data_IF_463590209598
#
_entry.id   IF_463590209598
#
_cell.length_a   1.000
_cell.length_b   1.000
_cell.length_c   1.000
_cell.angle_alpha   90.00
_cell.angle_beta   90.00
_cell.angle_gamma   90.00
#
_symmetry.space_group_name_H-M   'P 1'
#
loop_
_entity.id
_entity.type
_entity.pdbx_description
1 polymer ?
#
# COMPACT_ATOMS: atom_id res chain seq x y z
N UNK A 1 -8.38 -26.01 13.18
CA UNK A 1 -8.63 -24.95 12.45
C UNK A 1 -8.05 -25.37 11.13
N UNK A 2 -8.41 -25.86 10.17
CA UNK A 2 -7.69 -25.75 9.00
C UNK A 2 -7.44 -25.01 7.87
N UNK A 3 -5.81 -25.02 7.69
CA UNK A 3 -5.55 -24.36 6.52
C UNK A 3 -5.73 -25.43 5.33
N UNK A 4 -5.69 -25.37 3.88
CA UNK A 4 -5.45 -26.37 3.08
C UNK A 4 -4.88 -25.20 2.50
N UNK A 5 -3.09 -25.54 2.14
CA UNK A 5 -2.55 -25.47 1.05
C UNK A 5 -2.43 -26.08 -0.07
N UNK A 6 -2.81 -26.19 -0.94
CA UNK A 6 -3.00 -26.90 -2.30
C UNK A 6 -2.39 -26.60 -3.16
N UNK A 7 -0.62 -26.98 -3.29
CA UNK A 7 0.47 -27.01 -4.13
C UNK A 7 -0.27 -27.64 -5.28
N UNK A 8 -0.71 -27.81 -6.28
CA UNK A 8 -0.30 -28.90 -6.82
C UNK A 8 0.71 -29.49 -8.03
N UNK A 9 1.59 -29.81 -6.88
CA UNK A 9 3.09 -30.95 -7.50
C UNK A 9 3.17 -31.44 -5.64
N UNK A 10 2.90 -32.94 -5.44
CA UNK A 10 3.43 -33.97 -4.07
C UNK A 10 3.33 -33.68 -2.82
N UNK A 11 2.88 -34.55 -2.90
CA UNK A 11 1.94 -35.27 -1.57
C UNK A 11 2.89 -34.77 -0.42
N UNK A 12 2.30 -33.92 0.90
CA UNK A 12 2.86 -33.79 1.86
C UNK A 12 1.79 -33.61 2.71
N UNK A 13 1.35 -34.24 4.13
CA UNK A 13 0.49 -33.60 4.87
C UNK A 13 1.17 -32.02 5.30
N UNK A 14 -0.25 -30.69 4.77
CA UNK A 14 0.57 -29.97 5.24
C UNK A 14 -0.14 -29.46 7.24
N UNK A 15 0.84 -29.05 7.28
CA UNK A 15 0.30 -28.60 9.13
C UNK A 15 -0.94 -27.41 9.21
N UNK A 16 -1.75 -27.29 9.95
CA UNK A 16 -2.68 -27.28 10.71
C UNK A 16 -2.82 -26.20 11.91
N UNK A 17 -3.71 -24.90 11.10
CA UNK A 17 -4.22 -23.85 12.27
C UNK A 17 -5.36 -22.94 12.20
N UNK A 18 -5.54 -22.34 12.97
CA UNK A 18 -6.89 -22.13 13.75
C UNK A 18 -7.19 -20.76 13.11
N UNK A 19 -7.75 -19.95 12.76
CA UNK A 19 -7.95 -18.61 13.17
C UNK A 19 -9.29 -18.01 12.65
N UNK A 20 -9.98 -17.36 13.59
CA UNK A 20 -11.68 -17.23 13.60
C UNK A 20 -12.26 -15.97 12.70
N UNK A 21 -10.94 -14.90 12.84
CA UNK A 21 -11.11 -13.74 11.53
C UNK A 21 -9.43 -13.75 11.44
N UNK A 22 -9.12 -13.59 10.21
CA UNK A 22 -8.17 -13.10 9.90
C UNK A 22 -8.08 -11.82 9.81
N UNK A 23 -7.25 -11.02 9.92
CA UNK A 23 -6.71 -9.44 10.04
C UNK A 23 -6.33 -9.59 8.51
N UNK A 24 -6.62 -8.49 7.41
CA UNK A 24 -5.43 -7.96 6.32
C UNK A 24 -4.43 -8.79 6.35
N UNK A 25 -3.58 -8.25 7.31
CA UNK A 25 -2.10 -8.39 7.81
C UNK A 25 -1.81 -9.87 8.06
N UNK A 26 -2.89 -10.41 8.78
CA UNK A 26 -2.85 -12.55 8.55
C UNK A 26 -2.51 -13.02 7.38
N UNK A 27 -3.71 -12.84 6.69
CA UNK A 27 -3.73 -13.20 5.36
C UNK A 27 -2.67 -12.58 4.66
N UNK A 28 -2.23 -11.89 4.49
CA UNK A 28 -1.34 -11.50 3.80
C UNK A 28 0.35 -12.18 4.32
N UNK A 29 0.25 -12.66 5.00
CA UNK A 29 1.49 -13.45 5.79
C UNK A 29 1.33 -14.30 5.43
N UNK A 30 0.12 -14.95 5.23
CA UNK A 30 -0.04 -16.53 5.07
C UNK A 30 0.06 -17.01 3.46
N UNK A 31 -0.70 -16.08 2.74
CA UNK A 31 0.08 -15.88 1.22
C UNK A 31 1.08 -15.85 0.51
N UNK A 32 2.11 -14.85 1.91
CA UNK A 32 3.44 -14.96 1.31
C UNK A 32 4.45 -16.40 1.50
N UNK A 33 3.53 -17.01 2.85
CA UNK A 33 4.06 -18.16 3.26
C UNK A 33 3.75 -19.34 2.13
N UNK A 34 1.93 -19.62 1.60
CA UNK A 34 1.52 -20.19 0.88
C UNK A 34 2.86 -20.37 -0.81
N UNK A 35 2.84 -18.88 -0.66
CA UNK A 35 3.98 -18.28 -1.85
C UNK A 35 5.20 -19.46 -2.04
N UNK A 36 6.24 -18.72 -0.72
CA UNK A 36 7.20 -19.56 -0.35
C UNK A 36 7.30 -21.05 -0.73
N UNK A 37 6.00 -21.51 -0.60
CA UNK A 37 6.07 -23.06 -0.38
C UNK A 37 5.61 -23.60 -1.77
N UNK A 38 5.06 -22.80 -2.45
CA UNK A 38 4.46 -23.25 -3.50
C UNK A 38 5.59 -23.58 -4.69
N UNK A 39 5.32 -24.66 -5.21
CA UNK A 39 6.57 -25.32 -6.40
C UNK A 39 6.85 -24.12 -7.58
N UNK A 40 7.77 -24.27 -8.29
CA UNK A 40 8.00 -23.35 -9.64
C UNK A 40 7.24 -23.21 -10.53
N UNK A 41 6.03 -24.57 -10.80
CA UNK A 41 4.92 -24.85 -11.82
C UNK A 41 3.79 -24.11 -11.44
N UNK A 42 3.65 -23.44 -10.02
CA UNK A 42 2.45 -22.57 -9.56
C UNK A 42 2.32 -21.52 -10.36
N UNK A 43 1.20 -21.38 -10.61
CA UNK A 43 0.45 -20.63 -11.27
C UNK A 43 -0.43 -19.40 -10.92
N UNK A 44 -1.17 -20.17 -9.64
CA UNK A 44 -2.07 -18.95 -8.60
C UNK A 44 -1.98 -20.06 -7.03
N UNK A 45 -2.54 -19.47 -6.00
CA UNK A 45 -2.39 -19.72 -4.68
C UNK A 45 -3.38 -19.08 -4.03
N UNK A 46 -4.17 -20.04 -3.42
CA UNK A 46 -5.74 -19.51 -2.72
C UNK A 46 -5.50 -20.36 -1.44
N UNK A 47 -6.27 -19.17 -0.80
CA UNK A 47 -6.11 -19.76 0.75
C UNK A 47 -7.51 -19.97 0.78
N UNK A 48 -7.75 -21.06 1.97
CA UNK A 48 -9.31 -21.77 2.13
C UNK A 48 -9.15 -21.41 3.90
N UNK A 49 -10.75 -21.13 4.42
CA UNK A 49 -10.68 -21.05 5.76
C UNK A 49 -12.11 -21.58 5.68
N UNK A 50 -12.72 -21.92 7.19
CA UNK A 50 -14.10 -22.34 7.31
C UNK A 50 -14.74 -21.09 7.98
N UNK A 51 -15.93 -20.47 7.31
CA UNK A 51 -16.83 -19.57 7.94
C UNK A 51 -17.51 -20.47 9.05
N UNK A 52 -18.55 -19.01 9.99
CA UNK A 52 -18.97 -19.75 10.94
C UNK A 52 -20.09 -20.59 11.05
N UNK A 53 -20.41 -21.02 10.15
CA UNK A 53 -21.07 -22.39 9.84
C UNK A 53 -20.28 -23.91 9.11
N UNK A 54 -19.02 -23.25 9.51
CA UNK A 54 -18.10 -24.80 9.23
C UNK A 54 -17.61 -25.07 7.70
N UNK A 55 -18.33 -24.21 7.03
CA UNK A 55 -18.06 -24.19 5.59
C UNK A 55 -16.70 -23.62 4.72
N UNK A 56 -15.88 -24.69 4.01
CA UNK A 56 -14.64 -24.15 3.73
C UNK A 56 -15.42 -23.04 2.50
N UNK A 57 -14.58 -21.95 2.82
CA UNK A 57 -14.16 -20.56 1.72
C UNK A 57 -13.48 -20.15 1.69
N UNK A 58 -12.91 -19.54 0.57
CA UNK A 58 -12.21 -18.58 -0.01
C UNK A 58 -11.65 -17.92 1.44
N UNK A 59 -10.50 -17.77 1.81
CA UNK A 59 -10.43 -16.99 2.92
C UNK A 59 -10.31 -15.43 2.98
N UNK A 60 -9.99 -15.30 1.63
CA UNK A 60 -10.44 -13.41 0.93
C UNK A 60 -11.72 -12.97 0.96
N UNK A 61 -13.13 -14.10 1.46
CA UNK A 61 -14.24 -14.30 1.35
C UNK A 61 -14.53 -13.73 2.71
N UNK A 62 -14.13 -13.91 4.22
CA UNK A 62 -14.11 -14.03 5.55
C UNK A 62 -13.58 -12.21 5.71
N UNK A 63 -12.49 -11.79 4.68
CA UNK A 63 -12.23 -10.36 5.41
C UNK A 63 -12.93 -9.54 5.34
N UNK A 64 -12.68 -8.67 5.96
CA UNK A 64 -13.41 -7.19 5.93
C UNK A 64 -13.43 -6.77 4.32
N UNK A 65 -14.74 -6.29 4.04
CA UNK A 65 -14.90 -5.63 2.82
C UNK A 65 -13.52 -4.47 2.55
N UNK A 66 -13.16 -4.77 1.14
CA UNK A 66 -12.33 -4.26 0.96
C UNK A 66 -13.04 -2.69 0.31
N UNK A 67 -12.44 -1.28 1.48
CA UNK A 67 -12.64 -0.32 1.18
C UNK A 67 -11.95 -0.10 -0.20
N UNK A 68 -13.29 0.51 -0.98
CA UNK A 68 -12.50 0.59 -2.50
C UNK A 68 -11.76 2.13 -2.04
N UNK A 69 -10.60 2.02 -3.08
CA UNK A 69 -9.65 3.24 -2.44
C UNK A 69 -10.63 4.39 -3.29
N UNK A 70 -10.71 5.89 -2.14
CA UNK A 70 -11.51 6.70 -2.37
C UNK A 70 -11.29 7.00 -3.97
N UNK A 71 -12.42 6.96 -4.49
CA UNK A 71 -12.45 7.57 -6.02
C UNK A 71 -12.35 8.77 -6.04
N UNK A 72 -11.02 9.43 -6.23
CA UNK A 72 -10.53 10.78 -6.45
C UNK A 72 -11.19 10.79 -7.56
N UNK A 73 -12.21 11.48 -7.47
CA UNK A 73 -12.15 12.66 -9.01
C UNK A 73 -10.87 13.21 -9.51
N UNK A 74 -11.35 13.01 -11.03
CA UNK A 74 -9.70 13.31 -11.70
C UNK A 74 -8.71 14.67 -11.39
N UNK A 75 -8.31 14.83 -10.36
CA UNK A 75 -7.91 15.55 -9.69
C UNK A 75 -6.52 16.05 -10.24
N UNK A 76 -5.82 16.46 -10.71
CA UNK A 76 -4.53 16.79 -11.37
C UNK A 76 -3.68 16.40 -9.66
N UNK A 77 -2.69 15.42 -9.82
CA UNK A 77 -1.94 14.98 -8.99
C UNK A 77 -0.95 16.22 -8.99
N UNK A 78 -0.32 16.61 -7.66
CA UNK A 78 0.67 17.48 -8.01
C UNK A 78 2.03 16.95 -7.71
N UNK A 79 2.44 16.68 -9.25
CA UNK A 79 3.78 16.59 -9.42
C UNK A 79 3.99 16.51 -11.45
N UNK A 80 3.31 17.20 -11.90
CA UNK A 80 2.81 17.70 -13.13
C UNK A 80 2.87 16.68 -14.06
N UNK A 81 1.36 16.26 -14.19
CA UNK A 81 0.65 15.83 -15.50
C UNK A 81 0.93 16.72 -16.55
N UNK A 82 1.60 16.11 -17.72
CA UNK A 82 0.53 16.12 -19.22
C UNK A 82 0.01 14.90 -19.07
N UNK A 83 -1.39 15.11 -18.98
CA UNK A 83 -2.41 14.37 -19.85
C UNK A 83 -1.40 13.51 -20.79
N UNK A 84 -1.23 12.20 -20.38
CA UNK A 84 -0.53 11.16 -21.26
C UNK A 84 -1.83 9.90 -21.29
N UNK A 85 -2.17 10.24 -22.53
CA UNK A 85 -3.12 8.70 -22.76
C UNK A 85 -2.26 7.56 -23.09
N UNK A 86 -2.70 6.57 -23.13
CA UNK A 86 -2.05 5.53 -22.89
C UNK A 86 -2.76 3.98 -22.86
N UNK A 87 -2.00 2.77 -23.55
CA UNK A 87 -2.79 1.53 -22.82
C UNK A 87 -3.07 1.06 -21.89
N UNK A 88 -2.93 1.96 -20.63
CA UNK A 88 -3.38 2.00 -19.20
C UNK A 88 -4.05 3.22 -18.84
N UNK A 89 -4.69 3.80 -20.06
CA UNK A 89 -5.60 4.97 -19.59
C UNK A 89 -6.90 4.14 -18.78
N UNK A 90 -6.87 4.95 -17.60
CA UNK A 90 -8.01 5.23 -16.80
C UNK A 90 -8.15 3.56 -15.60
N UNK A 91 -6.66 3.55 -15.80
CA UNK A 91 -5.98 2.05 -14.57
C UNK A 91 -5.51 3.00 -13.45
N UNK A 92 -5.79 2.39 -12.46
CA UNK A 92 -5.22 3.05 -11.02
C UNK A 92 -3.66 2.02 -10.70
N UNK A 93 -2.78 2.11 -10.14
CA UNK A 93 -2.20 1.06 -10.20
C UNK A 93 -1.28 1.75 -8.74
N UNK A 94 -1.39 0.30 -7.26
CA UNK A 94 -0.92 0.72 -5.66
C UNK A 94 0.41 0.44 -6.06
N UNK A 95 1.50 0.93 -5.94
CA UNK A 95 2.95 0.35 -5.94
C UNK A 95 3.18 0.21 -4.61
N UNK A 96 3.98 -0.70 -4.10
CA UNK A 96 4.68 -1.26 -3.38
C UNK A 96 6.18 -1.22 -3.63
N UNK A 97 6.88 -0.45 -3.12
CA UNK A 97 8.73 -0.49 -3.51
C UNK A 97 9.22 -1.33 -2.22
N UNK A 98 9.72 -2.43 -2.76
CA UNK A 98 10.25 -3.39 -1.43
C UNK A 98 11.39 -2.95 -1.10
N UNK A 99 11.15 -2.89 0.18
CA UNK A 99 12.38 -2.77 1.23
C UNK A 99 12.50 -1.48 1.42
N UNK A 100 13.40 -0.66 1.95
CA UNK A 100 13.66 1.09 2.62
C UNK A 100 13.79 1.30 4.10
N UNK A 101 13.85 1.82 4.46
CA UNK A 101 14.38 2.03 6.08
C UNK A 101 12.90 1.08 7.01
N UNK A 102 13.27 0.30 7.70
CA UNK A 102 12.28 -0.35 8.49
C UNK A 102 12.90 -0.11 10.35
N UNK A 103 11.58 0.03 11.11
CA UNK A 103 11.85 0.03 12.48
C UNK A 103 12.84 -1.37 12.66
N UNK A 104 14.00 -0.92 13.82
CA UNK A 104 14.59 -2.05 13.83
C UNK A 104 14.40 -1.81 15.18
N UNK A 105 13.51 -2.95 16.38
CA UNK A 105 13.79 -2.63 17.51
C UNK A 105 15.06 -3.20 18.35
N UNK A 106 15.97 -4.22 18.01
CA UNK A 106 16.96 -4.27 18.52
C UNK A 106 17.86 -3.12 18.78
N UNK A 107 17.96 -2.31 17.43
CA UNK A 107 18.50 -0.99 17.46
C UNK A 107 17.99 0.03 18.01
N UNK A 108 16.66 0.32 18.66
CA UNK A 108 15.85 1.33 18.74
C UNK A 108 15.87 2.61 18.12
N UNK A 109 15.83 2.10 16.22
CA UNK A 109 15.36 2.93 15.40
C UNK A 109 15.44 2.64 14.19
N UNK A 110 15.16 3.47 12.99
CA UNK A 110 15.24 3.08 11.44
C UNK A 110 16.70 2.86 11.23
N UNK A 111 16.41 1.61 10.53
CA UNK A 111 17.74 0.94 9.87
C UNK A 111 17.44 0.35 8.44
N UNK A 112 18.45 0.06 7.67
CA UNK A 112 17.92 -0.70 6.84
C UNK A 112 18.54 -2.38 7.27
N UNK A 113 17.62 -2.96 6.27
CA UNK A 113 18.24 -4.26 6.20
C UNK A 113 19.77 -4.83 6.29
N UNK A 114 19.50 -4.39 4.81
CA UNK A 114 21.25 -4.64 4.50
C UNK A 114 22.22 -3.02 5.14
N UNK A 115 23.73 -4.21 5.33
CA UNK A 115 24.52 -2.98 5.38
C UNK A 115 24.85 -2.14 4.23
N UNK A 116 25.59 -1.19 3.96
CA UNK A 116 26.52 -0.71 2.68
C UNK A 116 27.56 -1.75 2.07
N UNK A 117 27.71 -1.81 1.35
CA UNK A 117 28.21 -2.89 0.35
C UNK A 117 28.29 -2.71 -0.89
N UNK A 118 29.61 -1.76 -1.26
CA UNK A 118 30.23 -1.52 -2.19
C UNK A 118 29.69 -0.23 -2.37
N UNK A 119 29.75 0.81 -1.40
CA UNK A 119 28.92 2.07 -1.87
C UNK A 119 27.43 1.94 -1.87
N UNK A 120 26.47 0.26 -2.22
CA UNK A 120 25.40 0.11 -2.32
C UNK A 120 24.62 0.00 -1.25
N UNK A 121 23.21 0.41 -1.08
CA UNK A 121 22.62 -0.53 0.23
C UNK A 121 21.27 -0.81 -0.89
N UNK A 122 21.22 -2.79 -0.89
CA UNK A 122 20.06 -2.96 -1.40
C UNK A 122 18.79 -2.47 -0.79
N UNK A 123 18.71 -2.39 0.36
CA UNK A 123 17.30 -1.84 0.73
C UNK A 123 16.75 -0.30 -0.18
N UNK A 124 17.23 0.07 -0.98
CA UNK A 124 17.52 1.07 -1.73
C UNK A 124 17.09 1.01 -2.86
N UNK A 125 17.46 0.44 -3.82
CA UNK A 125 17.84 -0.28 -5.07
C UNK A 125 16.25 -0.70 -5.90
N UNK A 126 15.26 -0.79 -5.02
CA UNK A 126 13.98 -1.31 -5.37
C UNK A 126 13.37 0.31 -5.45
N UNK A 127 12.92 1.13 -4.41
CA UNK A 127 12.87 2.38 -4.29
C UNK A 127 13.35 2.99 -5.26
N UNK A 128 14.49 2.97 -5.70
CA UNK A 128 14.95 3.90 -6.83
C UNK A 128 14.87 3.54 -7.90
N UNK A 129 15.19 2.40 -8.55
CA UNK A 129 14.36 1.96 -9.81
C UNK A 129 13.05 2.69 -10.17
N UNK A 130 11.93 2.20 -8.83
CA UNK A 130 10.94 2.34 -9.58
C UNK A 130 10.70 3.67 -9.17
N UNK A 131 10.96 4.75 -8.46
CA UNK A 131 10.98 6.03 -8.45
C UNK A 131 11.24 7.08 -9.64
N UNK A 132 12.48 6.20 -10.08
CA UNK A 132 13.38 7.29 -11.36
C UNK A 132 12.56 6.64 -12.69
N UNK A 133 12.32 5.49 -12.79
CA UNK A 133 11.94 4.54 -14.02
C UNK A 133 10.61 3.93 -14.05
N UNK A 134 10.35 3.11 -12.99
CA UNK A 134 9.04 2.63 -13.09
C UNK A 134 7.66 3.15 -13.14
N UNK A 135 7.51 4.09 -12.08
CA UNK A 135 6.79 4.95 -11.72
C UNK A 135 6.21 6.07 -13.30
N UNK A 136 7.29 6.61 -13.74
CA UNK A 136 7.52 7.85 -15.18
C UNK A 136 6.55 6.55 -16.22
N UNK A 137 7.37 5.52 -16.35
CA UNK A 137 6.46 4.58 -17.44
C UNK A 137 5.19 4.44 -17.21
N UNK A 138 4.65 4.38 -16.24
CA UNK A 138 3.25 3.64 -15.73
C UNK A 138 2.41 4.81 -16.04
N UNK A 139 2.68 5.83 -15.79
CA UNK A 139 2.09 7.39 -16.22
C UNK A 139 2.38 8.02 -17.35
N UNK A 140 3.60 7.84 -18.03
CA UNK A 140 3.03 7.80 -19.39
C UNK A 140 2.55 6.25 -20.40
N UNK A 141 2.41 5.39 -19.64
CA UNK A 141 1.30 4.67 -20.25
C UNK A 141 -0.22 5.07 -19.80
N UNK A 142 -0.44 6.20 -19.42
CA UNK A 142 -1.76 6.67 -18.93
C UNK A 142 -2.10 5.95 -17.50
N UNK A 143 -1.56 5.67 -16.57
CA UNK A 143 -1.80 4.97 -15.50
C UNK A 143 -2.12 6.51 -14.22
N UNK A 144 -2.90 5.79 -13.55
CA UNK A 144 -2.69 6.84 -12.09
C UNK A 144 -1.49 5.99 -11.23
N UNK A 145 -0.71 6.44 -10.94
CA UNK A 145 0.92 5.98 -9.66
C UNK A 145 0.26 6.02 -8.35
N UNK A 146 -0.06 5.19 -7.90
CA UNK A 146 -0.06 5.59 -5.83
C UNK A 146 0.78 4.50 -5.08
N UNK A 147 1.85 5.52 -4.53
CA UNK A 147 2.80 4.60 -3.69
C UNK A 147 2.70 4.34 -2.43
N UNK A 148 3.21 3.45 -1.98
CA UNK A 148 2.84 3.23 -0.43
C UNK A 148 3.88 4.04 0.58
N UNK A 149 5.04 4.67 -0.30
CA UNK A 149 6.06 5.23 0.18
C UNK A 149 6.55 6.67 -0.80
N UNK A 150 7.16 7.80 0.04
CA UNK A 150 7.58 8.83 -0.44
C UNK A 150 8.04 8.55 -1.86
N UNK A 151 7.94 9.54 -2.76
CA UNK A 151 8.70 9.37 -3.86
C UNK A 151 9.67 10.65 -3.66
N UNK A 152 9.68 11.56 -3.16
CA UNK A 152 10.74 12.90 -4.06
C UNK A 152 11.62 12.18 -2.60
N UNK A 153 12.57 12.54 -3.38
CA UNK A 153 13.97 12.85 -2.24
C UNK A 153 14.47 14.41 -1.59
N UNK A 154 12.88 15.27 -1.56
CA UNK A 154 12.90 16.38 -0.71
C UNK A 154 13.69 15.85 0.36
N UNK A 155 14.44 16.37 1.20
CA UNK A 155 14.74 16.91 2.67
C UNK A 155 13.44 17.50 3.42
N UNK A 156 12.75 18.43 2.74
CA UNK A 156 12.19 19.20 3.43
C UNK A 156 10.64 18.17 3.33
N UNK A 157 10.15 17.91 4.46
CA UNK A 157 9.45 16.60 4.98
C UNK A 157 8.34 17.99 6.09
N UNK A 158 7.60 18.82 5.00
CA UNK A 158 6.75 20.11 5.42
C UNK A 158 5.39 19.00 4.81
N UNK A 159 4.42 19.70 5.84
CA UNK A 159 2.87 19.40 5.59
C UNK A 159 2.24 20.25 5.90
N UNK A 160 1.98 20.77 4.59
CA UNK A 160 0.76 21.94 4.11
C UNK A 160 -0.61 21.90 4.74
N UNK A 161 -1.42 22.11 5.49
CA UNK A 161 -2.50 21.91 6.11
C UNK A 161 -3.59 23.19 6.38
N UNK A 162 -4.53 23.64 5.48
CA UNK A 162 -5.34 24.71 5.38
C UNK A 162 -6.32 25.20 7.39
N UNK A 163 -6.06 23.82 7.56
CA UNK A 163 -6.61 23.93 9.16
C UNK A 163 -5.44 24.37 9.98
N UNK A 164 -4.42 24.52 9.58
CA UNK A 164 -2.85 24.76 10.45
C UNK A 164 -2.83 26.22 10.54
N UNK A 165 -2.09 26.43 11.35
CA UNK A 165 -1.66 28.36 12.12
C UNK A 165 -0.87 28.60 11.14
N UNK A 166 -1.47 29.79 10.66
CA UNK A 166 -0.57 30.46 9.83
C UNK A 166 -1.13 30.38 8.31
N UNK A 167 -1.78 29.58 8.07
CA UNK A 167 -2.88 29.42 6.42
C UNK A 167 -3.28 30.76 6.56
N UNK A 168 -3.24 31.32 5.31
CA UNK A 168 -4.13 32.68 4.68
C UNK A 168 -4.76 32.36 2.93
N UNK A 169 -5.99 32.47 2.14
CA UNK A 169 -6.36 32.61 1.49
C UNK A 169 -6.49 34.08 1.17
N UNK A 170 -5.57 34.58 -0.31
CA UNK A 170 -6.12 35.92 -1.37
C UNK A 170 -6.82 35.76 -2.41
N UNK A 171 -7.65 36.16 -2.89
CA UNK A 171 -8.47 35.95 -3.76
C UNK A 171 -9.74 35.71 -4.01
N UNK A 172 -10.45 35.25 -5.15
CA UNK A 172 -12.26 35.08 -4.80
C UNK A 172 -12.01 33.72 -5.36
N UNK A 173 -11.39 32.75 -5.58
CA UNK A 173 -11.31 31.53 -6.20
C UNK A 173 -11.15 30.43 -5.44
N UNK A 174 -11.30 30.59 -4.27
CA UNK A 174 -10.78 29.70 -3.18
C UNK A 174 -12.45 29.39 -2.78
N UNK A 175 -13.21 27.79 -2.61
CA UNK A 175 -14.46 27.45 -2.26
C UNK A 175 -13.83 26.51 -1.19
N UNK A 176 -14.89 25.81 0.05
CA UNK A 176 -15.06 24.66 0.47
C UNK A 176 -14.83 23.49 -0.69
N UNK A 177 -14.06 22.56 -0.02
CA UNK A 177 -14.21 21.15 -0.84
C UNK A 177 -14.67 20.42 0.10
N UNK A 178 -14.60 19.20 0.32
CA UNK A 178 -15.15 17.91 1.07
C UNK A 178 -13.92 17.88 2.21
N UNK A 179 -13.87 17.07 3.20
CA UNK A 179 -13.75 16.93 4.10
C UNK A 179 -11.94 15.97 3.66
N UNK A 180 -11.00 16.82 4.61
CA UNK A 180 -9.52 16.71 3.97
C UNK A 180 -9.00 15.96 5.35
N UNK A 181 -7.55 16.55 4.96
CA UNK A 181 -6.69 15.80 6.19
C UNK A 181 -6.59 16.91 7.03
N UNK A 182 -6.39 16.42 8.55
CA UNK A 182 -6.57 17.87 9.07
C UNK A 182 -4.85 17.25 10.41
N UNK A 183 -3.91 17.85 10.97
CA UNK A 183 -3.40 17.30 11.42
C UNK A 183 -3.03 17.15 13.21
N UNK A 184 -4.13 15.79 13.74
CA UNK A 184 -4.09 16.04 15.05
C UNK A 184 -3.29 15.23 15.97
N UNK A 185 -2.23 15.09 15.27
CA UNK A 185 -0.73 14.96 16.08
C UNK A 185 -1.27 13.19 15.49
N UNK A 186 -1.43 12.27 17.16
CA UNK A 186 -1.11 10.62 17.32
C UNK A 186 -3.13 10.62 16.50
N UNK A 187 -2.82 9.73 15.72
CA UNK A 187 -3.86 8.80 15.19
C UNK A 187 -4.01 7.36 15.70
N UNK A 188 -5.27 6.96 16.19
CA UNK A 188 -5.00 5.67 16.63
C UNK A 188 -5.82 4.99 15.44
N UNK A 189 -5.46 3.40 15.90
CA UNK A 189 -5.73 2.39 14.93
C UNK A 189 -7.02 2.98 14.22
N UNK A 190 -7.23 2.63 12.62
CA UNK A 190 -8.45 2.98 12.22
C UNK A 190 -9.23 3.99 11.99
N UNK A 191 -8.61 5.34 12.68
CA UNK A 191 -9.02 6.59 12.42
C UNK A 191 -8.35 6.88 11.06
N UNK A 192 -9.58 7.46 10.14
CA UNK A 192 -8.92 8.08 8.84
C UNK A 192 -8.79 9.75 8.82
N UNK A 193 -7.44 10.00 8.72
CA UNK A 193 -7.29 11.47 8.78
C UNK A 193 -7.84 12.20 7.68
N UNK A 194 -8.10 11.79 6.82
CA UNK A 194 -8.97 12.15 5.62
C UNK A 194 -10.34 12.98 6.02
N UNK A 195 -10.91 12.56 7.12
CA UNK A 195 -12.09 12.74 7.41
C UNK A 195 -12.02 13.53 8.08
N UNK A 196 -11.46 14.34 8.83
CA UNK A 196 -11.33 15.20 10.43
C UNK A 196 -10.63 16.78 9.71
N UNK A 197 -9.96 17.33 9.00
CA UNK A 197 -9.77 18.43 8.51
C UNK A 197 -11.14 18.96 7.21
N UNK A 198 -10.50 20.12 6.32
CA UNK A 198 -11.22 20.41 5.61
C UNK A 198 -10.34 20.68 4.27
N UNK A 199 -10.73 20.43 2.92
CA UNK A 199 -10.26 20.93 1.44
C UNK A 199 -10.83 22.10 0.79
N UNK A 200 -9.75 22.33 0.42
CA UNK A 200 -9.75 23.98 -0.51
C UNK A 200 -9.71 23.48 -1.87
N UNK A 201 -10.66 24.17 -3.30
CA UNK A 201 -10.89 24.27 -4.62
C UNK A 201 -10.89 25.55 -5.02
#
# INVERSE_FOLDING_TARGET
>A
MYFLIFSFSSWSNPEHYEVPQASPDEYDELLEEAAGLSGSSASSIMLWSTNDRGQWVPTQNLLPPIVPPPQKEASTGVDIEGKTDGFLSGKAIYLSQCHGWIYNENLGRFATQRGNNFGTVEDFHNPEGMNQYLIQYLENAGARVFTVKERGMNSSMSISDNDGDGYSESGSDFEDGALGFADLGFWDYGENPFDTGTTRR
#
